data_IF_331740413925
#
_entry.id   IF_331740413925
#
_cell.length_a   1.000
_cell.length_b   1.000
_cell.length_c   1.000
_cell.angle_alpha   90.00
_cell.angle_beta   90.00
_cell.angle_gamma   90.00
#
_symmetry.space_group_name_H-M   'P 1'
#
loop_
_entity.id
_entity.type
_entity.pdbx_description
1 polymer ?
#
# COMPACT_ATOMS: atom_id res chain seq x y z
N UNK A 1 -6.88 10.57 -6.02
CA UNK A 1 -8.09 10.08 -6.07
C UNK A 1 -9.23 10.62 -5.22
N UNK A 2 -10.52 11.26 -5.76
CA UNK A 2 -11.31 11.33 -4.39
C UNK A 2 -12.95 11.04 -5.05
N UNK A 3 -13.47 10.58 -4.68
CA UNK A 3 -15.30 10.40 -4.49
C UNK A 3 -15.90 10.84 -3.45
N UNK A 4 -16.91 11.61 -4.07
CA UNK A 4 -17.74 11.61 -3.19
C UNK A 4 -19.11 10.75 -3.23
N UNK A 5 -19.74 10.01 -1.99
CA UNK A 5 -20.74 9.10 -1.59
C UNK A 5 -21.86 9.40 -0.73
N UNK A 6 -22.74 8.63 -0.10
CA UNK A 6 -23.90 8.89 1.28
C UNK A 6 -23.07 9.18 2.50
N UNK A 7 -21.25 8.19 2.26
CA UNK A 7 -20.96 8.54 3.69
C UNK A 7 -19.98 9.71 3.69
N UNK A 8 -19.79 10.12 3.00
CA UNK A 8 -18.59 11.06 2.41
C UNK A 8 -17.65 10.94 1.67
N UNK A 9 -16.59 12.16 1.54
CA UNK A 9 -15.44 11.70 0.81
C UNK A 9 -14.39 10.73 1.26
N UNK A 10 -14.42 10.07 -0.09
CA UNK A 10 -13.27 9.06 0.18
C UNK A 10 -12.32 9.20 -0.95
N UNK A 11 -10.68 9.61 -0.15
CA UNK A 11 -9.63 9.72 -0.66
C UNK A 11 -9.05 8.26 -0.69
N UNK A 12 -8.18 8.45 -2.21
CA UNK A 12 -7.33 7.33 -2.38
C UNK A 12 -6.00 8.28 -2.86
N UNK A 13 -4.98 8.29 -1.93
CA UNK A 13 -3.40 8.82 -2.04
C UNK A 13 -2.45 8.02 -1.94
N UNK A 14 -1.32 8.64 -2.57
CA UNK A 14 -0.19 8.04 -2.98
C UNK A 14 1.15 9.07 -1.99
N UNK A 15 1.93 8.52 -1.31
CA UNK A 15 2.82 8.57 -0.84
C UNK A 15 4.32 8.84 -1.50
N UNK A 16 4.67 9.91 -1.28
CA UNK A 16 6.21 9.95 -1.73
C UNK A 16 7.53 9.37 -1.37
N UNK A 17 7.34 8.33 -1.33
CA UNK A 17 8.25 7.30 -0.39
C UNK A 17 9.88 7.79 -1.19
N UNK A 18 10.31 8.37 -1.68
CA UNK A 18 11.41 8.79 -2.69
C UNK A 18 12.12 9.59 -1.39
N UNK A 19 10.90 10.55 -0.89
CA UNK A 19 10.99 11.72 0.21
C UNK A 19 11.64 11.28 1.51
N UNK A 20 12.15 11.75 2.35
CA UNK A 20 12.43 11.53 3.58
C UNK A 20 11.57 11.51 4.26
N UNK A 21 10.50 12.46 4.48
CA UNK A 21 9.05 13.04 4.79
C UNK A 21 7.98 12.11 4.66
N UNK A 22 8.02 11.40 3.12
CA UNK A 22 7.39 10.50 2.51
C UNK A 22 7.24 9.19 3.17
N UNK A 23 8.78 8.43 3.77
CA UNK A 23 8.93 7.22 4.30
C UNK A 23 8.40 7.63 6.00
N UNK A 24 8.88 8.86 6.53
CA UNK A 24 8.39 9.01 8.04
C UNK A 24 7.15 8.90 8.17
N UNK A 25 6.26 9.88 7.20
CA UNK A 25 4.86 9.19 7.55
C UNK A 25 4.50 8.14 7.04
N UNK A 26 4.57 7.57 6.18
CA UNK A 26 4.27 6.00 5.62
C UNK A 26 5.22 5.08 7.12
N UNK A 27 5.49 5.20 7.74
CA UNK A 27 5.95 4.33 9.13
C UNK A 27 4.89 4.64 10.47
N UNK A 28 5.08 6.25 10.54
CA UNK A 28 3.81 6.57 11.22
C UNK A 28 2.50 6.04 10.97
N UNK A 29 2.16 5.84 9.66
CA UNK A 29 0.60 5.41 9.49
C UNK A 29 0.52 4.20 9.64
N UNK A 30 1.90 3.38 9.10
CA UNK A 30 1.53 1.78 9.37
C UNK A 30 1.33 1.34 10.99
N UNK A 31 2.50 2.02 11.42
CA UNK A 31 2.27 1.82 12.88
C UNK A 31 1.12 2.69 13.72
N UNK A 32 0.12 3.32 12.85
CA UNK A 32 -1.28 3.78 13.37
C UNK A 32 -0.68 4.89 14.01
N UNK A 33 0.38 5.46 14.15
CA UNK A 33 0.52 7.06 14.82
C UNK A 33 -0.27 8.01 14.21
N UNK A 34 -0.35 7.78 13.27
CA UNK A 34 -1.09 8.92 11.84
C UNK A 34 -2.29 7.86 11.73
N UNK A 35 -3.56 8.69 11.73
CA UNK A 35 -4.29 7.77 11.51
C UNK A 35 -5.83 8.44 10.85
N UNK A 36 -5.85 9.58 11.10
CA UNK A 36 -6.80 10.93 10.42
C UNK A 36 -6.26 11.90 9.38
N UNK A 37 -7.56 11.88 9.14
CA UNK A 37 -7.52 12.55 7.76
C UNK A 37 -8.40 14.34 8.51
N UNK A 38 -7.35 15.78 8.16
CA UNK A 38 -8.36 17.07 8.51
C UNK A 38 -8.10 17.41 7.15
N UNK A 39 -9.05 18.36 6.47
CA UNK A 39 -9.27 19.33 5.09
C UNK A 39 -8.84 20.88 5.80
N UNK A 40 -8.12 21.46 4.77
CA UNK A 40 -8.44 22.80 4.63
C UNK A 40 -9.00 23.21 3.10
N UNK A 41 -10.44 23.90 3.73
CA UNK A 41 -11.21 24.71 2.69
C UNK A 41 -12.04 26.27 3.14
N UNK A 42 -12.11 25.98 2.23
CA UNK A 42 -13.22 27.85 2.34
C UNK A 42 -14.43 27.55 2.05
N UNK A 43 -15.12 28.26 3.28
CA UNK A 43 -16.69 28.14 3.31
C UNK A 43 -17.71 29.19 1.68
N UNK A 44 -17.95 28.26 1.00
CA UNK A 44 -19.09 29.00 0.04
C UNK A 44 -20.54 28.95 0.36
N UNK A 45 -20.85 28.27 1.07
CA UNK A 45 -22.27 28.52 1.46
C UNK A 45 -22.37 27.73 2.87
N UNK A 46 -23.17 28.19 3.41
CA UNK A 46 -23.73 27.48 4.79
C UNK A 46 -25.06 28.37 5.06
N UNK A 47 -25.54 27.57 6.42
CA UNK A 47 -26.94 28.03 7.08
C UNK A 47 -26.54 27.61 8.32
N UNK A 48 -27.17 28.75 9.38
CA UNK A 48 -26.92 29.03 10.35
C UNK A 48 -28.32 28.86 11.36
N UNK A 49 -28.64 27.70 11.99
CA UNK A 49 -29.57 27.75 13.28
C UNK A 49 -29.07 28.39 14.23
N UNK A 50 -30.12 29.26 14.31
CA UNK A 50 -29.97 30.02 15.67
C UNK A 50 -30.80 29.51 17.14
N UNK A 51 -31.47 28.06 16.53
CA UNK A 51 -31.90 27.66 18.06
C UNK A 51 -31.12 26.56 18.63
N UNK A 52 -30.33 25.49 17.50
CA UNK A 52 -29.54 24.79 18.33
C UNK A 52 -27.87 25.48 18.09
N UNK A 53 -27.61 26.89 17.73
CA UNK A 53 -26.38 27.34 17.95
C UNK A 53 -25.42 26.41 16.94
N UNK A 54 -25.93 25.91 15.90
CA UNK A 54 -25.38 25.00 14.67
C UNK A 54 -24.93 25.87 13.28
N UNK A 55 -23.67 25.85 12.79
CA UNK A 55 -23.46 26.28 11.89
C UNK A 55 -23.48 24.95 10.49
N UNK A 56 -24.33 24.89 9.62
CA UNK A 56 -23.85 24.05 8.80
C UNK A 56 -23.52 24.31 7.63
N UNK A 57 -22.35 24.06 7.13
CA UNK A 57 -22.03 24.34 6.00
C UNK A 57 -22.50 23.08 4.51
N UNK A 58 -22.97 23.83 2.95
CA UNK A 58 -23.88 23.45 2.70
C UNK A 58 -22.80 22.97 1.08
N UNK A 59 -21.57 24.41 1.09
CA UNK A 59 -20.40 23.76 -0.22
C UNK A 59 -19.68 24.69 0.78
N UNK A 60 -18.30 24.18 -0.14
CA UNK A 60 -16.90 24.04 0.58
C UNK A 60 -16.26 24.05 -0.88
N UNK A 61 -14.92 25.02 -0.78
CA UNK A 61 -14.05 24.45 -2.19
C UNK A 61 -12.83 24.00 -1.01
N UNK A 62 -12.92 22.68 -1.62
CA UNK A 62 -11.80 22.13 -0.70
C UNK A 62 -9.84 22.14 -1.12
N UNK A 63 -9.24 22.72 -0.52
CA UNK A 63 -8.05 23.23 -0.51
C UNK A 63 -6.69 21.95 -0.67
N UNK A 64 -7.00 21.39 0.50
CA UNK A 64 -5.97 20.42 1.30
C UNK A 64 -6.79 19.42 1.90
N UNK A 65 -6.36 17.97 1.72
CA UNK A 65 -6.29 17.03 2.78
C UNK A 65 -5.02 16.65 3.06
N UNK A 66 -4.94 16.45 4.82
CA UNK A 66 -3.72 16.72 5.56
C UNK A 66 -3.88 15.56 6.20
N UNK A 67 -2.98 14.36 6.57
CA UNK A 67 -3.01 13.51 7.53
C UNK A 67 -2.36 13.60 8.67
N UNK A 68 -2.63 13.38 9.60
CA UNK A 68 -3.17 13.93 11.30
C UNK A 68 -3.34 13.04 12.25
N UNK A 69 -3.10 13.32 13.19
CA UNK A 69 -3.37 12.51 14.59
C UNK A 69 -4.23 12.77 15.08
N UNK A 70 -4.99 13.66 14.94
CA UNK A 70 -6.60 13.95 15.90
C UNK A 70 -6.88 14.61 14.68
N UNK A 71 -7.95 14.09 14.24
CA UNK A 71 -8.39 14.75 13.18
C UNK A 71 -9.84 15.64 13.28
N UNK A 72 -10.42 17.05 13.06
CA UNK A 72 -11.17 17.45 13.91
C UNK A 72 -12.73 16.89 13.87
N UNK A 73 -12.67 16.11 12.79
CA UNK A 73 -13.79 15.23 12.64
C UNK A 73 -13.45 13.82 12.71
N UNK A 74 -13.94 12.98 13.90
CA UNK A 74 -13.31 11.80 14.63
C UNK A 74 -13.79 10.56 13.76
N UNK A 75 -14.90 10.78 12.22
CA UNK A 75 -15.23 9.80 11.43
C UNK A 75 -13.87 9.68 10.32
N UNK A 76 -13.46 10.74 10.29
CA UNK A 76 -12.38 11.20 9.13
C UNK A 76 -11.05 10.22 9.34
N UNK A 77 -11.04 9.01 8.72
CA UNK A 77 -10.10 7.69 9.53
C UNK A 77 -9.32 7.44 8.30
N UNK A 78 -8.31 6.72 8.22
CA UNK A 78 -7.26 6.49 7.69
C UNK A 78 -7.41 4.52 7.78
N UNK A 79 -7.97 4.32 6.53
CA UNK A 79 -8.58 2.86 6.56
C UNK A 79 -7.80 1.59 6.14
N UNK A 80 -6.68 1.99 5.33
CA UNK A 80 -5.67 1.12 4.59
C UNK A 80 -4.42 2.08 4.41
N UNK A 81 -3.33 0.93 4.72
CA UNK A 81 -2.01 1.96 4.22
C UNK A 81 -1.49 0.64 3.57
N UNK A 82 -1.10 0.82 2.41
CA UNK A 82 -0.31 -0.27 1.49
C UNK A 82 0.83 -0.18 1.35
N UNK A 83 1.41 -1.48 1.34
CA UNK A 83 2.92 -1.55 1.36
C UNK A 83 3.70 -2.74 0.56
N UNK A 84 4.77 -2.80 0.62
CA UNK A 84 5.22 -4.12 -0.18
C UNK A 84 5.46 -5.11 0.74
N UNK A 85 5.44 -4.54 1.82
CA UNK A 85 5.74 -6.20 3.06
C UNK A 85 4.18 -7.19 2.94
N UNK A 86 2.84 -6.34 2.72
CA UNK A 86 1.80 -6.72 2.74
C UNK A 86 1.27 -7.76 1.73
N UNK A 87 2.49 -8.45 1.18
CA UNK A 87 2.74 -8.74 -0.27
C UNK A 87 2.78 -10.61 0.26
N UNK A 88 1.55 -10.96 0.70
CA UNK A 88 1.42 -12.84 1.14
C UNK A 88 0.97 -13.71 0.18
N UNK A 89 0.84 -13.10 -0.87
CA UNK A 89 0.32 -14.04 -2.04
C UNK A 89 0.58 -13.37 -3.59
N UNK A 90 0.48 -14.01 -4.08
CA UNK A 90 0.14 -13.60 -5.77
C UNK A 90 -0.54 -12.47 -6.38
N UNK A 91 -1.77 -12.61 -5.55
CA UNK A 91 -3.27 -11.46 -5.52
C UNK A 91 -2.87 -10.61 -5.33
N UNK A 92 -1.49 -10.02 -3.69
CA UNK A 92 -1.78 -8.90 -3.37
C UNK A 92 -0.85 -8.44 -4.48
N UNK A 93 -0.03 -8.46 -4.78
CA UNK A 93 1.13 -8.31 -6.13
C UNK A 93 -0.02 -7.58 -7.11
N UNK A 94 -0.78 -8.36 -7.67
CA UNK A 94 -1.92 -8.10 -8.82
C UNK A 94 -2.43 -6.86 -8.35
N UNK A 95 -3.03 -6.86 -6.90
CA UNK A 95 -4.56 -5.90 -6.55
C UNK A 95 -3.17 -4.32 -6.66
N UNK A 96 -2.20 -4.27 -6.13
CA UNK A 96 -0.59 -3.36 -5.89
C UNK A 96 -0.38 -2.70 -7.24
N UNK A 97 0.11 -3.52 -8.15
CA UNK A 97 -0.09 -3.20 -9.54
C UNK A 97 -1.01 -2.89 -10.48
N UNK A 98 -2.50 -3.04 -10.06
CA UNK A 98 -4.01 -2.15 -10.86
C UNK A 98 -3.56 -1.39 -9.76
N UNK A 99 -3.48 -0.98 -8.84
CA UNK A 99 -3.23 0.28 -7.79
C UNK A 99 -2.67 1.27 -8.36
N UNK A 100 -1.34 0.81 -8.91
CA UNK A 100 -0.27 1.68 -9.43
C UNK A 100 -1.22 2.43 -10.82
N UNK A 101 -2.00 1.85 -11.36
CA UNK A 101 -2.39 2.01 -12.97
C UNK A 101 -2.16 0.95 -14.17
N UNK A 102 -1.35 0.16 -13.80
CA UNK A 102 -1.67 -1.36 -14.39
C UNK A 102 -3.26 -2.05 -14.99
N UNK A 103 -3.45 -2.15 -16.02
CA UNK A 103 -4.46 -2.87 -16.29
C UNK A 103 -4.45 -4.55 -15.92
N UNK A 104 -5.23 -5.36 -15.80
CA UNK A 104 -5.60 -6.30 -15.13
C UNK A 104 -4.77 -7.42 -15.78
N UNK A 105 -4.37 -6.99 -17.39
CA UNK A 105 -3.93 -8.42 -17.99
C UNK A 105 -2.62 -7.99 -17.63
N UNK A 106 -2.16 -6.56 -17.55
CA UNK A 106 -0.71 -6.67 -17.23
C UNK A 106 -0.45 -7.05 -15.95
N UNK A 107 -1.03 -6.80 -14.80
CA UNK A 107 -0.80 -7.04 -13.75
C UNK A 107 -0.76 -8.58 -13.09
N UNK A 108 -1.18 -9.43 -13.93
CA UNK A 108 -1.45 -10.84 -14.53
C UNK A 108 -0.35 -11.45 -15.20
N UNK A 109 -0.08 -10.63 -16.31
CA UNK A 109 1.29 -11.60 -16.63
C UNK A 109 2.45 -10.87 -15.87
N UNK A 110 2.41 -9.49 -15.49
CA UNK A 110 3.30 -9.61 -14.64
C UNK A 110 3.98 -10.26 -13.64
N UNK A 111 3.29 -10.67 -12.74
CA UNK A 111 3.19 -11.36 -11.90
C UNK A 111 3.62 -12.79 -11.99
N UNK A 112 2.67 -13.39 -12.89
CA UNK A 112 3.05 -14.86 -13.50
C UNK A 112 4.23 -14.48 -14.19
N UNK A 113 5.28 -14.28 -14.65
CA UNK A 113 6.32 -13.83 -14.73
C UNK A 113 7.63 -14.18 -13.87
N UNK A 114 7.08 -13.41 -12.87
CA UNK A 114 8.31 -13.23 -11.65
C UNK A 114 8.02 -14.89 -10.94
N UNK A 115 6.62 -14.95 -10.77
CA UNK A 115 6.57 -16.37 -10.17
C UNK A 115 7.35 -17.60 -10.72
N UNK A 116 7.14 -17.65 -12.33
CA UNK A 116 8.13 -18.61 -13.06
C UNK A 116 9.56 -18.35 -12.79
N UNK A 117 9.84 -17.18 -12.71
CA UNK A 117 11.47 -17.18 -12.37
C UNK A 117 11.69 -17.26 -11.28
N UNK A 118 11.02 -17.05 -10.32
CA UNK A 118 11.34 -17.66 -8.86
C UNK A 118 11.60 -19.09 -8.46
N UNK A 119 10.61 -19.60 -9.69
CA UNK A 119 10.45 -21.09 -9.98
C UNK A 119 12.09 -21.85 -10.38
N UNK A 120 12.11 -21.19 -11.60
CA UNK A 120 13.59 -21.68 -12.30
C UNK A 120 14.66 -21.63 -11.51
N UNK A 121 14.78 -20.64 -11.08
CA UNK A 121 16.17 -20.44 -9.47
C UNK A 121 16.00 -21.35 -8.50
N UNK A 122 15.48 -21.83 -7.83
CA UNK A 122 14.82 -22.73 -6.97
C UNK A 122 15.73 -23.89 -7.75
N UNK A 123 15.02 -24.54 -9.00
CA UNK A 123 15.21 -25.93 -9.83
C UNK A 123 16.46 -25.68 -9.85
N UNK A 124 17.25 -24.79 -10.27
CA UNK A 124 19.07 -24.76 -11.06
C UNK A 124 19.68 -24.89 -9.51
N UNK A 125 19.00 -24.34 -8.23
CA UNK A 125 19.67 -24.09 -6.86
C UNK A 125 19.74 -25.17 -6.40
N UNK A 126 18.28 -26.28 -6.28
CA UNK A 126 19.01 -27.85 -5.96
C UNK A 126 19.04 -28.45 -7.08
N UNK A 127 19.34 -28.08 -8.87
CA UNK A 127 20.07 -29.37 -9.09
C UNK A 127 21.68 -29.41 -8.57
N UNK A 128 22.08 -27.87 -8.60
CA UNK A 128 23.26 -27.43 -8.00
C UNK A 128 23.74 -28.67 -6.49
N UNK A 129 23.14 -28.18 -5.70
CA UNK A 129 22.96 -28.66 -4.52
C UNK A 129 23.60 -30.16 -4.60
N UNK A 130 22.20 -30.58 -5.45
CA UNK A 130 22.41 -32.47 -5.86
C UNK A 130 23.80 -33.10 -6.57
N UNK A 131 24.19 -31.99 -7.38
CA UNK A 131 25.64 -31.78 -7.87
C UNK A 131 27.34 -32.11 -7.37
N UNK A 132 27.16 -30.96 -6.05
CA UNK A 132 27.85 -30.84 -5.26
C UNK A 132 27.92 -32.44 -4.01
N UNK A 133 26.56 -32.84 -3.89
CA UNK A 133 26.87 -34.28 -3.04
C UNK A 133 26.84 -34.90 -3.60
N UNK A 134 26.83 -34.90 -4.72
CA UNK A 134 27.35 -36.59 -5.60
C UNK A 134 28.62 -36.20 -5.82
N UNK A 135 29.41 -35.04 -5.94
CA UNK A 135 31.29 -34.89 -6.01
C UNK A 135 31.49 -35.60 -5.02
N UNK A 136 30.76 -34.91 -3.98
CA UNK A 136 31.25 -35.42 -2.59
C UNK A 136 31.50 -36.96 -2.26
N UNK A 137 30.23 -37.13 -2.10
CA UNK A 137 30.48 -38.67 -2.01
C UNK A 137 31.56 -39.64 -3.24
N UNK A 138 31.79 -39.23 -4.13
CA UNK A 138 32.97 -39.57 -5.62
C UNK A 138 33.97 -39.42 -4.95
N UNK A 139 34.29 -38.13 -4.16
CA UNK A 139 35.33 -37.90 -3.52
C UNK A 139 36.18 -38.85 -2.29
N UNK A 140 34.76 -39.20 -1.54
CA UNK A 140 35.15 -40.09 -0.03
C UNK A 140 35.25 -41.65 -0.46
N UNK A 141 35.12 -41.53 -1.59
CA UNK A 141 35.27 -43.36 -2.33
C UNK A 141 36.81 -43.40 -2.87
N UNK A 142 37.49 -42.06 -3.11
CA UNK A 142 38.25 -42.24 -3.81
C UNK A 142 39.65 -42.13 -2.88
N UNK A 143 39.20 -41.77 -1.99
CA UNK A 143 40.39 -41.01 -0.65
C UNK A 143 40.13 -42.05 0.60
N UNK A 144 39.27 -43.57 0.05
CA UNK A 144 39.41 -44.73 1.06
C UNK A 144 39.45 -46.11 0.45
N UNK A 145 40.47 -45.89 -0.59
CA UNK A 145 41.57 -46.95 -0.94
C UNK A 145 42.49 -46.38 -1.04
#
# INVERSE_FOLDING_TARGET
>A
DMTEDSKGLKIKGRLALETSRGKEAHALLKMGALNGLSIGFVSKQWAYDKDTDVRTLTEVDLWEVSVCTFPANGKSRITNVKSCDDLNAPKDAERILRDAGFSKADALAFVSRVMRMGEARRDSADSTAVAIRAADRLLKTLTSS
#
